data_IF_078278477112
#
_entry.id   IF_078278477112
#
_cell.length_a   1.000
_cell.length_b   1.000
_cell.length_c   1.000
_cell.angle_alpha   90.00
_cell.angle_beta   90.00
_cell.angle_gamma   90.00
#
_symmetry.space_group_name_H-M   'P 1'
#
loop_
_entity.id
_entity.type
_entity.pdbx_description
1 polymer ?
#
# COMPACT_ATOMS: atom_id res chain seq x y z
N UNK A 1 2.63 -9.30 19.58
CA UNK A 1 0.79 -9.30 19.23
C UNK A 1 0.92 -9.92 18.26
N UNK A 2 -0.66 -9.95 18.32
CA UNK A 2 -1.67 -10.59 17.05
C UNK A 2 -2.21 -9.86 15.91
N UNK A 3 -1.34 -9.93 14.63
CA UNK A 3 -1.90 -8.72 13.74
C UNK A 3 -2.86 -9.76 12.79
N UNK A 4 -4.12 -8.92 11.95
CA UNK A 4 -4.36 -9.32 10.86
C UNK A 4 -4.09 -8.71 9.96
N UNK A 5 -2.73 -9.16 8.68
CA UNK A 5 -2.39 -8.31 7.89
C UNK A 5 -3.01 -8.58 6.31
N UNK A 6 -3.79 -7.71 5.46
CA UNK A 6 -4.96 -7.99 4.76
C UNK A 6 -3.91 -7.58 3.45
N UNK A 7 -4.47 -8.37 2.20
CA UNK A 7 -3.41 -8.06 1.18
C UNK A 7 -1.89 -8.79 1.28
N UNK A 8 -1.91 -9.67 1.93
CA UNK A 8 -0.75 -10.64 2.00
C UNK A 8 -0.02 -11.06 1.05
N UNK A 9 -0.76 -11.79 -0.45
CA UNK A 9 -0.32 -12.32 -1.32
C UNK A 9 0.06 -10.94 -2.23
N UNK A 10 -0.22 -9.56 -2.21
CA UNK A 10 0.07 -8.36 -2.44
C UNK A 10 1.46 -8.10 -2.23
N UNK A 11 2.44 -6.94 -2.93
CA UNK A 11 3.50 -6.48 -2.71
C UNK A 11 4.07 -6.00 -1.33
N UNK A 12 3.12 -4.71 -1.03
CA UNK A 12 3.73 -4.15 0.64
C UNK A 12 2.88 -5.31 1.89
N UNK A 13 2.27 -6.36 1.72
CA UNK A 13 1.18 -6.61 2.59
C UNK A 13 2.39 -7.96 3.26
N UNK A 14 2.87 -8.46 1.90
CA UNK A 14 4.27 -9.42 1.95
C UNK A 14 4.85 -9.36 2.79
N UNK A 15 5.85 -7.71 2.41
CA UNK A 15 6.89 -7.21 3.38
C UNK A 15 6.35 -7.15 4.79
N UNK A 16 5.21 -6.64 4.63
CA UNK A 16 4.74 -6.17 6.07
C UNK A 16 4.90 -7.49 7.20
N UNK A 17 3.63 -8.59 6.45
CA UNK A 17 3.97 -10.03 7.01
C UNK A 17 5.39 -10.63 7.57
N UNK A 18 6.40 -10.47 6.59
CA UNK A 18 7.44 -10.45 7.26
C UNK A 18 8.82 -9.88 7.70
N UNK A 19 8.37 -8.62 7.94
CA UNK A 19 9.00 -8.32 9.06
C UNK A 19 8.36 -8.48 10.51
N UNK A 20 7.10 -8.03 10.58
CA UNK A 20 6.62 -8.50 11.95
C UNK A 20 6.44 -9.55 12.34
N UNK A 21 7.04 -10.99 11.29
CA UNK A 21 7.30 -12.65 12.18
C UNK A 21 8.45 -12.21 12.46
N UNK A 22 9.61 -11.39 11.37
CA UNK A 22 11.30 -11.89 11.93
C UNK A 22 11.01 -10.52 13.37
N UNK A 23 10.18 -9.68 14.00
CA UNK A 23 9.86 -9.33 15.11
C UNK A 23 9.43 -10.45 16.02
N UNK A 24 9.08 -11.04 15.86
CA UNK A 24 8.36 -12.25 16.97
C UNK A 24 6.92 -12.19 16.99
N UNK A 25 6.48 -11.57 16.19
CA UNK A 25 4.80 -11.41 16.50
C UNK A 25 4.21 -12.34 15.63
N UNK A 26 2.90 -12.33 16.01
CA UNK A 26 1.97 -13.58 15.30
C UNK A 26 0.57 -12.49 14.11
N UNK A 27 1.26 -13.15 12.61
CA UNK A 27 0.13 -12.60 11.74
C UNK A 27 -0.80 -14.04 11.36
N UNK A 28 -1.86 -13.30 11.16
CA UNK A 28 -2.93 -13.98 10.17
C UNK A 28 -2.85 -13.09 8.99
N UNK A 29 -2.25 -13.69 7.41
CA UNK A 29 -2.50 -13.00 6.33
C UNK A 29 -3.93 -13.38 5.82
N UNK A 30 -4.33 -12.42 4.93
CA UNK A 30 -5.36 -12.47 4.26
C UNK A 30 -5.34 -11.76 3.06
N UNK A 31 -5.51 -12.76 1.75
CA UNK A 31 -5.99 -12.47 0.47
C UNK A 31 -6.94 -12.89 -0.31
N UNK A 32 -7.62 -12.38 -1.19
CA UNK A 32 -8.46 -12.96 -2.43
C UNK A 32 -7.66 -13.45 -3.30
N UNK A 33 -6.23 -13.27 -3.50
CA UNK A 33 -5.58 -13.65 -4.89
C UNK A 33 -6.19 -13.64 -6.15
N UNK A 34 -6.84 -12.57 -6.47
CA UNK A 34 -7.29 -11.86 -6.96
C UNK A 34 -6.72 -11.96 -9.00
N UNK A 35 -6.90 -12.09 -9.63
CA UNK A 35 -6.37 -11.82 -11.20
C UNK A 35 -5.76 -11.15 -11.57
N UNK A 36 -5.71 -10.07 -11.07
CA UNK A 36 -5.30 -8.61 -11.20
C UNK A 36 -4.25 -8.28 -12.04
N UNK A 37 -3.31 -9.07 -11.97
CA UNK A 37 -2.02 -9.34 -12.25
C UNK A 37 -1.62 -10.99 -12.07
N UNK A 38 -0.53 -10.91 -12.51
CA UNK A 38 0.12 -13.02 -12.43
C UNK A 38 -0.21 -13.26 -11.37
N UNK A 39 -0.97 -14.18 -11.60
CA UNK A 39 -1.22 -15.03 -9.79
C UNK A 39 0.19 -15.40 -9.01
N UNK A 40 0.78 -16.11 -10.42
CA UNK A 40 1.97 -16.84 -10.08
C UNK A 40 2.88 -16.29 -9.17
N UNK A 41 2.74 -14.92 -9.26
CA UNK A 41 3.71 -14.09 -8.06
C UNK A 41 3.56 -13.79 -6.80
N UNK A 42 1.95 -13.79 -6.70
CA UNK A 42 1.04 -14.03 -5.70
C UNK A 42 1.59 -14.96 -4.91
N UNK A 43 1.41 -16.49 -5.57
CA UNK A 43 1.31 -17.52 -4.92
C UNK A 43 2.72 -17.43 -4.72
N UNK A 44 4.14 -17.01 -5.44
CA UNK A 44 5.23 -16.77 -4.96
C UNK A 44 5.64 -16.43 -3.36
N UNK A 45 5.23 -14.85 -3.70
CA UNK A 45 5.20 -14.62 -2.02
C UNK A 45 4.43 -15.57 -1.29
N UNK A 46 3.44 -15.97 -1.40
CA UNK A 46 3.49 -16.91 -0.05
C UNK A 46 4.01 -18.00 0.16
N UNK A 47 4.27 -19.00 -1.34
CA UNK A 47 5.55 -20.00 -0.96
C UNK A 47 6.82 -19.48 -0.31
N UNK A 48 7.59 -18.27 -0.19
CA UNK A 48 8.68 -17.94 0.48
C UNK A 48 8.15 -17.81 2.08
N UNK A 49 7.15 -17.45 2.23
CA UNK A 49 6.51 -17.26 4.06
C UNK A 49 5.63 -18.51 4.16
N UNK A 50 6.14 -20.33 3.43
CA UNK A 50 6.12 -21.24 3.85
C UNK A 50 4.31 -21.93 3.44
N UNK A 51 3.68 -21.15 2.85
CA UNK A 51 2.20 -21.40 2.41
C UNK A 51 2.27 -21.59 0.65
N UNK A 52 2.42 -22.99 0.61
CA UNK A 52 2.55 -23.88 -0.47
C UNK A 52 1.30 -23.75 -1.26
N UNK A 53 1.07 -23.46 -2.59
CA UNK A 53 -0.27 -23.28 -3.69
C UNK A 53 -1.33 -24.55 -2.83
N UNK A 54 -1.08 -25.66 -3.30
CA UNK A 54 -1.70 -26.68 -2.95
C UNK A 54 -2.09 -26.64 -1.53
N UNK A 55 -2.19 -26.20 -0.57
CA UNK A 55 -2.59 -26.21 0.73
C UNK A 55 -3.58 -25.05 0.99
N UNK A 56 -3.64 -24.09 -0.18
CA UNK A 56 -4.69 -23.22 -0.04
C UNK A 56 -5.59 -23.69 -0.46
N UNK A 57 -6.73 -22.82 0.51
CA UNK A 57 -8.41 -23.41 0.13
C UNK A 57 -8.97 -22.27 0.44
N UNK A 58 -10.41 -21.88 -0.43
CA UNK A 58 -11.01 -20.42 0.32
C UNK A 58 -11.17 -20.46 1.38
N UNK A 59 -11.78 -19.70 2.33
CA UNK A 59 -11.81 -19.59 3.47
C UNK A 59 -11.37 -20.74 4.25
N UNK A 60 -10.54 -21.41 4.51
CA UNK A 60 -9.38 -22.60 5.51
C UNK A 60 -8.54 -21.98 5.55
N UNK A 61 -8.10 -21.45 6.81
CA UNK A 61 -6.55 -21.28 7.53
C UNK A 61 -5.35 -22.58 7.41
N UNK A 62 -4.46 -21.67 6.85
CA UNK A 62 -2.82 -22.87 6.58
C UNK A 62 -2.15 -22.02 7.21
N UNK A 63 -1.41 -23.37 7.81
CA UNK A 63 -0.32 -22.49 9.19
C UNK A 63 0.97 -23.10 7.61
N UNK A 64 2.00 -21.76 8.48
CA UNK A 64 2.75 -21.83 7.26
C UNK A 64 3.88 -22.96 7.92
N UNK A 65 4.64 -23.36 7.06
CA UNK A 65 5.31 -24.91 7.00
C UNK A 65 6.85 -23.85 7.54
N UNK A 66 7.40 -22.90 7.61
CA UNK A 66 8.60 -22.04 7.52
C UNK A 66 8.33 -21.04 8.32
N UNK A 67 7.18 -20.65 9.23
CA UNK A 67 7.25 -19.21 10.29
C UNK A 67 6.10 -19.89 10.91
N UNK A 68 6.55 -20.44 12.49
CA UNK A 68 5.01 -21.28 13.34
C UNK A 68 4.03 -19.81 13.47
N UNK A 69 4.53 -18.64 13.35
CA UNK A 69 3.92 -17.28 13.97
C UNK A 69 2.84 -16.82 12.75
N UNK A 70 3.09 -17.84 11.84
CA UNK A 70 2.41 -17.19 10.69
C UNK A 70 1.39 -18.34 9.79
N UNK A 71 0.35 -17.89 9.83
CA UNK A 71 -1.02 -18.41 9.42
C UNK A 71 -1.80 -17.45 8.38
N UNK A 72 -2.39 -18.38 6.80
CA UNK A 72 -2.78 -17.32 6.05
C UNK A 72 -4.05 -17.95 5.51
N UNK A 73 -5.25 -16.67 5.15
CA UNK A 73 -6.28 -17.80 5.18
C UNK A 73 -6.73 -16.51 3.49
N UNK A 74 -7.21 -17.44 2.56
CA UNK A 74 -7.85 -16.64 1.16
C UNK A 74 -9.67 -16.47 1.57
N UNK A 75 -9.82 -15.63 1.68
CA UNK A 75 -11.09 -14.38 1.49
C UNK A 75 -11.32 -12.99 0.99
N UNK A 76 -12.72 -13.22 0.59
CA UNK A 76 -12.91 -12.19 -0.32
C UNK A 76 -13.72 -11.52 1.13
N UNK A 77 -12.98 -10.35 1.50
CA UNK A 77 -13.42 -9.05 2.45
C UNK A 77 -15.02 -8.54 2.09
N UNK A 78 -15.34 -8.70 0.22
CA UNK A 78 -16.29 -8.33 0.39
C UNK A 78 -17.76 -8.56 1.03
N UNK A 79 -17.21 -10.15 1.33
CA UNK A 79 -18.03 -11.22 2.09
C UNK A 79 -17.99 -10.84 3.85
N UNK A 80 -19.22 -10.10 4.37
CA UNK A 80 -19.45 -9.69 5.50
C UNK A 80 -19.06 -10.93 6.62
N UNK A 81 -19.94 -12.10 7.25
CA UNK A 81 -19.94 -13.27 7.76
C UNK A 81 -18.88 -13.74 8.01
N UNK A 82 -17.73 -14.39 6.87
CA UNK A 82 -16.82 -15.18 7.11
C UNK A 82 -15.32 -14.25 8.02
N UNK A 83 -15.85 -12.46 7.62
CA UNK A 83 -14.65 -11.87 8.32
C UNK A 83 -15.38 -11.79 9.05
N UNK A 84 -16.08 -11.69 9.56
CA UNK A 84 -16.66 -11.76 11.34
C UNK A 84 -16.56 -12.84 11.98
N UNK A 85 -16.67 -14.19 11.53
CA UNK A 85 -16.28 -15.11 12.45
C UNK A 85 -14.72 -15.14 12.73
N UNK A 86 -13.76 -15.36 11.35
CA UNK A 86 -12.57 -14.53 11.48
C UNK A 86 -11.95 -14.09 12.73
N UNK A 87 -12.31 -12.54 13.11
CA UNK A 87 -12.32 -11.94 14.22
C UNK A 87 -12.47 -12.92 15.42
N UNK A 88 -13.93 -13.31 15.21
CA UNK A 88 -14.26 -13.44 16.52
C UNK A 88 -13.72 -14.62 17.16
N UNK A 89 -13.26 -15.50 16.00
CA UNK A 89 -11.96 -16.49 16.16
C UNK A 89 -10.79 -16.22 17.16
N UNK A 90 -9.99 -15.57 16.18
CA UNK A 90 -8.51 -14.74 16.20
C UNK A 90 -8.04 -13.63 17.07
N UNK A 91 -9.53 -12.98 17.51
CA UNK A 91 -8.67 -11.65 18.24
C UNK A 91 -8.21 -10.76 18.05
N UNK A 92 -7.73 -10.36 16.99
CA UNK A 92 -6.35 -9.31 16.38
C UNK A 92 -6.70 -8.50 17.38
N UNK A 93 -5.20 -8.39 17.62
CA UNK A 93 -4.56 -7.39 18.69
C UNK A 93 -4.48 -5.66 17.55
N UNK A 94 -4.23 -5.66 16.39
CA UNK A 94 -4.13 -4.64 15.15
C UNK A 94 -4.53 -5.79 14.04
N UNK A 95 -4.50 -4.22 13.59
CA UNK A 95 -5.67 -4.79 12.20
C UNK A 95 -4.14 -3.76 11.32
N UNK A 96 -3.64 -4.51 10.13
CA UNK A 96 -3.10 -3.65 9.14
C UNK A 96 -3.64 -4.02 7.35
N UNK A 97 -4.68 -3.30 7.11
CA UNK A 97 -5.19 -3.29 6.51
C UNK A 97 -4.79 -2.78 5.21
N UNK A 98 -4.03 -3.45 3.80
CA UNK A 98 -3.83 -3.03 2.51
C UNK A 98 -4.37 -3.57 1.61
N UNK A 99 -4.85 -4.54 1.72
CA UNK A 99 -5.73 -5.30 0.78
C UNK A 99 -6.92 -4.14 0.16
N UNK A 100 -6.94 -3.92 -1.27
CA UNK A 100 -7.54 -2.43 -2.02
C UNK A 100 -7.30 -2.99 -3.68
N UNK A 101 -8.22 -3.20 -4.47
CA UNK A 101 -8.02 -2.41 -5.79
C UNK A 101 -7.28 -1.35 -5.96
N UNK A 102 -5.88 -1.84 -6.28
CA UNK A 102 -5.00 -0.33 -7.00
C UNK A 102 -5.12 -0.38 -8.50
N UNK A 103 -4.63 0.61 -8.58
CA UNK A 103 -4.26 1.21 -9.98
C UNK A 103 -5.23 2.18 -10.45
N UNK A 104 -4.93 3.65 -10.74
CA UNK A 104 -5.79 4.62 -11.25
C UNK A 104 -6.34 4.45 -12.71
N UNK A 105 -5.56 3.82 -13.36
CA UNK A 105 -6.31 3.28 -14.69
C UNK A 105 -7.15 2.66 -15.24
N UNK A 106 -7.01 1.75 -14.01
CA UNK A 106 -7.97 0.36 -14.10
C UNK A 106 -9.21 0.70 -13.44
N UNK A 107 -9.24 1.92 -12.93
CA UNK A 107 -10.65 2.22 -12.08
C UNK A 107 -11.66 2.92 -13.00
N UNK A 108 -11.21 3.56 -14.39
CA UNK A 108 -11.38 3.71 -15.37
C UNK A 108 -12.30 2.56 -16.53
N UNK A 109 -11.93 1.90 -15.97
CA UNK A 109 -12.30 0.48 -17.24
C UNK A 109 -13.12 -0.21 -16.59
N UNK A 110 -12.76 -0.45 -14.91
CA UNK A 110 -13.64 -1.75 -14.24
C UNK A 110 -14.11 -0.87 -13.10
N UNK A 111 -15.07 0.20 -12.86
CA UNK A 111 -15.23 0.84 -11.51
C UNK A 111 -15.66 -0.16 -10.50
N UNK A 112 -16.46 -0.79 -10.81
CA UNK A 112 -17.52 -1.89 -9.91
C UNK A 112 -16.55 -2.18 -8.82
N UNK A 113 -15.07 -3.02 -9.46
CA UNK A 113 -14.43 -3.77 -8.99
C UNK A 113 -13.89 -2.76 -7.36
N UNK A 114 -13.86 -1.45 -7.74
CA UNK A 114 -13.23 -0.23 -6.56
C UNK A 114 -14.37 -0.34 -5.59
N UNK A 115 -15.71 -0.32 -5.62
CA UNK A 115 -16.51 -0.48 -5.14
C UNK A 115 -16.75 -1.47 -4.43
N UNK A 116 -16.31 -2.68 -4.90
CA UNK A 116 -16.59 -4.06 -4.06
C UNK A 116 -15.37 -4.12 -3.21
N UNK A 117 -14.15 -3.97 -3.81
CA UNK A 117 -12.93 -4.24 -3.22
C UNK A 117 -12.20 -3.14 -1.92
N UNK A 118 -12.65 -1.66 -2.56
CA UNK A 118 -12.47 -0.71 -1.83
C UNK A 118 -13.40 0.30 -0.53
N UNK A 119 -14.81 0.12 -0.81
CA UNK A 119 -15.89 0.71 0.00
C UNK A 119 -16.59 -1.00 0.84
N UNK A 120 -17.27 -1.62 0.14
CA UNK A 120 -17.98 -2.58 0.73
C UNK A 120 -16.84 -3.25 1.71
N UNK A 121 -15.60 -3.57 1.41
CA UNK A 121 -14.71 -4.42 1.83
C UNK A 121 -14.51 -3.77 2.90
N UNK A 122 -13.94 -2.56 2.82
CA UNK A 122 -13.38 -1.29 4.01
C UNK A 122 -14.29 -1.43 5.47
N UNK A 123 -15.60 -1.37 4.38
CA UNK A 123 -16.44 -1.36 5.50
C UNK A 123 -16.63 -2.60 6.28
N UNK A 124 -16.74 -3.78 5.47
CA UNK A 124 -16.66 -4.75 6.54
C UNK A 124 -15.57 -5.24 7.43
N UNK A 125 -14.56 -4.67 7.21
CA UNK A 125 -13.36 -4.40 8.26
C UNK A 125 -13.96 -3.56 9.98
N UNK A 126 -14.13 -2.41 9.20
CA UNK A 126 -15.18 -0.86 10.40
C UNK A 126 -15.64 -2.26 11.05
N UNK A 127 -16.92 -2.44 10.54
CA UNK A 127 -17.45 -3.33 11.06
C UNK A 127 -17.14 -4.55 12.38
N UNK A 128 -16.19 -5.04 11.52
CA UNK A 128 -15.34 -6.29 12.25
C UNK A 128 -14.56 -5.96 13.30
N UNK A 129 -14.17 -4.28 13.41
CA UNK A 129 -13.34 -3.96 14.38
C UNK A 129 -14.71 -3.21 15.70
N UNK A 130 -15.66 -3.04 15.03
CA UNK A 130 -16.20 -2.51 16.01
C UNK A 130 -17.06 -3.96 16.61
N UNK A 131 -17.53 -4.82 16.13
CA UNK A 131 -18.09 -6.10 17.21
C UNK A 131 -16.74 -6.80 17.96
N UNK A 132 -15.79 -6.51 17.19
CA UNK A 132 -14.48 -7.31 17.91
C UNK A 132 -13.37 -5.92 18.04
N UNK A 133 -13.29 -5.64 18.93
CA UNK A 133 -12.64 -4.47 19.39
C UNK A 133 -10.85 -4.73 19.05
N UNK A 134 -10.29 -3.88 18.27
CA UNK A 134 -9.11 -4.20 18.19
C UNK A 134 -7.94 -3.09 18.92
N UNK A 135 -6.44 -2.84 19.18
CA UNK A 135 -5.71 -1.94 19.51
C UNK A 135 -5.80 -0.52 18.60
N UNK A 136 -5.71 -1.44 17.62
CA UNK A 136 -5.52 0.00 16.22
C UNK A 136 -5.77 -1.05 15.04
N UNK A 137 -6.50 0.08 14.39
CA UNK A 137 -6.90 -0.20 12.76
C UNK A 137 -6.04 0.87 11.95
N UNK A 138 -4.33 0.33 10.73
CA UNK A 138 -4.07 1.41 10.44
C UNK A 138 -4.58 0.49 8.85
N UNK A 139 -4.75 1.62 7.94
CA UNK A 139 -5.17 1.51 6.59
C UNK A 139 -4.53 2.33 5.17
N UNK A 140 -4.41 0.99 4.14
CA UNK A 140 -3.74 2.04 3.16
C UNK A 140 -5.02 3.12 2.62
N UNK A 141 -4.65 4.42 2.70
CA UNK A 141 -5.05 5.52 1.87
C UNK A 141 -3.76 5.58 0.52
N UNK A 142 -4.11 6.39 0.17
CA UNK A 142 -3.15 6.70 -1.37
C UNK A 142 -3.14 8.31 -1.94
N UNK A 143 -1.67 9.07 -2.02
CA UNK A 143 -1.42 10.13 -2.80
C UNK A 143 -2.22 10.97 -3.52
N UNK A 144 -3.01 9.78 -4.45
CA UNK A 144 -4.14 9.86 -4.91
C UNK A 144 -5.26 10.39 -4.65
N UNK A 145 -5.22 10.77 -3.70
CA UNK A 145 -6.45 11.43 -3.00
C UNK A 145 -6.04 13.23 -3.12
N UNK A 146 -5.18 13.48 -3.52
CA UNK A 146 -5.08 15.11 -3.79
C UNK A 146 -5.26 15.84 -5.06
N UNK A 147 -5.63 14.69 -5.91
CA UNK A 147 -5.82 15.22 -7.15
C UNK A 147 -5.75 16.08 -7.76
N UNK A 148 -6.97 17.07 -7.55
CA UNK A 148 -5.95 18.61 -8.45
C UNK A 148 -5.51 19.20 -7.76
N UNK A 149 -4.91 18.77 -6.35
CA UNK A 149 -4.07 20.03 -5.58
C UNK A 149 -2.63 19.79 -6.61
N UNK A 150 -2.49 21.35 -6.35
CA UNK A 150 -0.89 21.80 -7.48
C UNK A 150 -0.44 21.76 -6.15
N UNK A 151 -0.56 22.24 -4.85
CA UNK A 151 0.79 23.16 -3.84
C UNK A 151 1.61 21.59 -3.69
N UNK A 152 2.90 21.90 -3.57
CA UNK A 152 3.50 20.85 -3.03
C UNK A 152 4.43 21.51 -1.98
N UNK A 153 5.07 20.26 -1.22
CA UNK A 153 4.95 19.14 -1.00
C UNK A 153 3.18 18.88 -0.44
N UNK A 154 3.25 17.92 -0.85
CA UNK A 154 1.71 17.33 -0.73
C UNK A 154 1.55 17.55 1.32
N UNK A 155 0.22 17.93 1.91
CA UNK A 155 0.36 18.05 3.66
C UNK A 155 -1.10 17.26 3.63
N UNK A 156 -0.63 16.73 4.81
CA UNK A 156 -2.03 15.87 5.14
C UNK A 156 -3.30 17.12 6.13
N UNK A 157 -2.80 18.39 6.12
CA UNK A 157 -3.61 19.41 5.96
C UNK A 157 -4.25 20.03 5.24
N UNK A 158 -3.75 19.66 3.96
CA UNK A 158 -4.44 20.27 2.39
C UNK A 158 -5.84 19.40 2.26
N UNK A 159 -7.10 20.00 2.28
CA UNK A 159 -8.32 19.67 1.50
C UNK A 159 -8.27 18.62 0.32
N UNK A 160 -8.82 17.70 0.27
CA UNK A 160 -8.65 16.65 -0.73
C UNK A 160 -10.05 16.18 -1.53
N UNK A 161 -10.88 17.25 -1.93
CA UNK A 161 -12.18 16.89 -1.82
C UNK A 161 -12.00 16.98 -3.29
N UNK A 162 -11.43 17.04 -4.17
CA UNK A 162 -10.93 17.02 -6.16
C UNK A 162 -10.28 15.86 -6.67
N UNK A 163 -10.66 14.77 -6.07
CA UNK A 163 -10.18 13.34 -6.67
C UNK A 163 -10.84 13.68 -7.94
N UNK A 164 -9.25 12.89 -8.78
CA UNK A 164 -9.16 13.22 -10.13
C UNK A 164 -9.05 11.66 -10.89
N UNK A 165 -9.60 10.37 -9.99
CA UNK A 165 -10.02 8.85 -10.33
C UNK A 165 -11.23 8.56 -9.46
N UNK A 166 -12.02 7.40 -9.84
CA UNK A 166 -13.21 6.52 -8.90
C UNK A 166 -11.58 5.73 -7.67
N UNK A 167 -10.81 5.59 -8.23
CA UNK A 167 -9.92 4.67 -7.43
C UNK A 167 -9.42 5.37 -6.36
N UNK A 168 -9.07 7.21 -6.61
CA UNK A 168 -8.79 8.27 -5.53
C UNK A 168 -10.14 8.74 -4.61
N UNK A 169 -11.35 8.06 -5.27
CA UNK A 169 -12.69 8.91 -4.20
C UNK A 169 -12.64 7.78 -3.59
N UNK A 170 -12.64 6.07 -4.08
CA UNK A 170 -12.58 5.27 -3.15
C UNK A 170 -11.78 5.10 -1.68
N UNK A 171 -10.26 5.78 -1.75
CA UNK A 171 -9.39 6.09 -1.26
C UNK A 171 -9.68 7.14 0.22
N UNK A 172 -10.38 8.38 -0.88
CA UNK A 172 -10.89 9.14 -0.01
C UNK A 172 -12.10 8.92 0.91
N UNK A 173 -12.99 8.00 0.47
CA UNK A 173 -13.87 7.88 1.16
C UNK A 173 -13.88 6.61 2.26
N UNK A 174 -12.62 5.57 1.75
CA UNK A 174 -12.16 5.34 3.10
C UNK A 174 -11.66 5.98 4.44
N UNK A 175 -10.64 7.27 4.25
CA UNK A 175 -10.61 8.48 5.34
C UNK A 175 -11.60 8.80 6.24
N UNK A 176 -12.55 9.15 4.87
CA UNK A 176 -14.03 9.68 5.71
C UNK A 176 -14.99 8.88 6.67
N UNK A 177 -15.02 7.33 6.29
CA UNK A 177 -15.56 5.83 6.38
C UNK A 177 -14.42 5.42 8.10
N UNK A 178 -13.23 5.48 7.95
CA UNK A 178 -12.32 5.66 9.01
C UNK A 178 -12.45 6.61 9.82
N UNK A 179 -12.63 7.91 10.02
CA UNK A 179 -13.25 9.12 11.14
C UNK A 179 -14.18 8.61 11.68
N UNK A 180 -15.59 8.39 10.60
CA UNK A 180 -17.00 8.40 11.43
C UNK A 180 -16.64 7.09 12.51
N UNK A 181 -16.48 5.92 12.07
CA UNK A 181 -16.16 4.73 13.00
C UNK A 181 -15.64 5.08 14.35
N UNK A 182 -14.12 5.95 14.04
CA UNK A 182 -13.63 6.06 15.27
C UNK A 182 -14.43 7.35 15.97
N UNK A 183 -14.92 8.45 15.64
CA UNK A 183 -16.02 8.67 16.33
C UNK A 183 -17.23 8.30 17.37
N UNK A 184 -17.63 7.58 16.48
CA UNK A 184 -18.96 7.04 16.81
C UNK A 184 -18.20 5.17 17.80
N UNK A 185 -17.69 4.75 17.46
CA UNK A 185 -16.96 3.59 17.82
C UNK A 185 -15.69 3.17 18.67
N UNK A 186 -15.12 4.45 18.83
CA UNK A 186 -13.74 4.51 19.92
C UNK A 186 -12.93 3.79 18.73
N UNK A 187 -12.65 3.20 17.89
CA UNK A 187 -11.69 2.33 17.18
C UNK A 187 -10.74 3.78 16.62
N UNK A 188 -9.18 3.27 17.22
CA UNK A 188 -8.35 4.03 17.16
C UNK A 188 -7.69 3.00 15.43
N UNK A 189 -7.98 4.32 14.54
CA UNK A 189 -7.51 4.40 13.24
C UNK A 189 -6.77 5.76 12.67
N UNK A 190 -5.69 4.62 11.81
CA UNK A 190 -4.50 5.46 10.97
C UNK A 190 -4.13 5.12 9.42
N UNK A 191 -4.99 6.12 8.87
CA UNK A 191 -4.59 6.21 7.18
C UNK A 191 -2.86 6.22 7.23
N UNK A 192 -2.78 5.92 6.01
CA UNK A 192 -1.50 5.98 5.51
C UNK A 192 -1.62 6.38 3.67
N UNK A 193 -1.24 7.64 3.69
CA UNK A 193 -1.24 8.26 1.99
C UNK A 193 -0.07 7.45 1.73
N UNK A 194 -0.19 6.53 0.91
CA UNK A 194 1.11 6.01 0.10
C UNK A 194 1.53 6.37 -0.83
N UNK A 195 2.33 7.45 -1.06
CA UNK A 195 3.25 7.77 -2.64
C UNK A 195 3.89 6.51 -3.44
N UNK A 196 4.68 6.95 -4.24
CA UNK A 196 5.21 5.75 -4.68
C UNK A 196 6.08 4.74 -4.55
N UNK A 197 5.71 3.32 -4.13
CA UNK A 197 6.72 2.30 -3.47
C UNK A 197 7.03 1.67 -4.70
N UNK A 198 8.25 1.12 -4.26
CA UNK A 198 8.96 0.63 -5.08
C UNK A 198 9.83 -0.95 -4.41
N UNK A 199 10.34 -1.59 -5.33
CA UNK A 199 11.37 -2.80 -4.68
C UNK A 199 11.06 -4.41 -5.13
N UNK A 200 11.90 -5.28 -4.43
CA UNK A 200 11.59 -6.84 -4.69
C UNK A 200 9.97 -7.05 -4.51
N UNK A 201 9.90 -8.26 -5.92
CA UNK A 201 8.74 -8.56 -5.14
C UNK A 201 7.60 -7.50 -5.36
N UNK A 202 7.90 -6.40 -6.44
CA UNK A 202 7.08 -5.50 -6.60
C UNK A 202 5.75 -5.79 -7.57
N UNK A 203 5.02 -5.04 -7.87
CA UNK A 203 3.44 -5.75 -8.94
C UNK A 203 4.02 -5.39 -10.03
N UNK A 204 3.97 -5.79 -10.96
CA UNK A 204 4.33 -6.20 -12.28
C UNK A 204 3.52 -4.67 -13.53
N UNK A 205 2.27 -3.99 -12.74
CA UNK A 205 2.27 -3.39 -13.53
C UNK A 205 2.46 -1.97 -12.89
N UNK A 206 3.44 -1.84 -12.45
CA UNK A 206 4.22 -0.77 -11.91
C UNK A 206 5.52 -0.35 -12.77
N UNK A 207 5.91 0.92 -12.94
CA UNK A 207 6.90 1.41 -13.82
C UNK A 207 8.17 0.53 -14.02
N UNK A 208 8.56 0.59 -12.53
CA UNK A 208 9.80 -0.59 -12.46
C UNK A 208 10.21 -1.95 -13.00
N UNK A 209 8.83 -2.25 -12.96
CA UNK A 209 8.91 -3.95 -13.73
C UNK A 209 8.62 -4.06 -14.77
N UNK A 210 7.64 -2.99 -15.45
CA UNK A 210 7.55 -2.86 -16.85
C UNK A 210 8.44 -2.40 -17.62
N UNK A 211 9.57 -1.20 -17.24
CA UNK A 211 10.54 -1.15 -18.05
C UNK A 211 11.85 -2.20 -17.83
N UNK A 212 12.14 -2.90 -16.72
CA UNK A 212 13.02 -3.80 -16.63
C UNK A 212 12.61 -5.15 -17.64
N UNK A 213 11.38 -5.39 -17.86
CA UNK A 213 10.84 -6.28 -18.72
C UNK A 213 11.13 -5.87 -20.41
N UNK A 214 10.58 -4.73 -20.49
CA UNK A 214 11.09 -4.13 -21.94
C UNK A 214 12.54 -4.15 -22.10
N UNK A 215 13.32 -3.21 -21.29
CA UNK A 215 14.72 -3.40 -21.61
C UNK A 215 15.18 -4.65 -21.64
N UNK A 216 14.78 -5.83 -20.80
CA UNK A 216 15.28 -7.47 -21.17
C UNK A 216 15.41 -7.75 -22.60
N UNK A 217 13.99 -7.52 -23.38
CA UNK A 217 13.49 -8.24 -24.42
C UNK A 217 13.84 -7.07 -25.48
N UNK A 218 13.91 -6.03 -25.42
CA UNK A 218 14.90 -5.32 -26.31
C UNK A 218 13.96 -4.51 -26.87
N UNK A 219 12.34 -4.76 -26.17
CA UNK A 219 11.16 -3.97 -26.32
C UNK A 219 11.55 -2.13 -25.87
N UNK A 220 10.81 -1.30 -26.97
CA UNK A 220 10.55 0.07 -26.01
C UNK A 220 9.99 0.43 -24.83
N UNK A 221 10.34 1.33 -23.72
CA UNK A 221 10.16 1.15 -22.84
C UNK A 221 8.80 2.88 -23.49
N UNK A 222 7.84 2.62 -22.68
CA UNK A 222 6.77 4.02 -22.46
C UNK A 222 7.36 4.82 -21.63
N UNK A 223 7.56 6.12 -22.39
CA UNK A 223 7.85 7.33 -21.82
C UNK A 223 7.21 8.59 -21.84
N UNK A 224 6.11 8.51 -20.19
CA UNK A 224 5.09 9.36 -20.27
C UNK A 224 5.41 11.05 -20.25
N UNK A 225 4.35 12.38 -20.22
CA UNK A 225 5.01 13.30 -20.31
C UNK A 225 6.36 13.66 -21.18
N UNK A 226 6.71 12.92 -22.17
CA UNK A 226 8.15 12.90 -22.77
C UNK A 226 9.76 13.05 -22.20
N UNK A 227 9.07 12.40 -20.84
CA UNK A 227 10.15 12.20 -19.87
C UNK A 227 9.68 13.24 -18.57
N UNK A 228 9.54 14.84 -19.07
CA UNK A 228 8.93 15.14 -18.09
C UNK A 228 8.05 14.96 -16.84
N UNK A 229 8.77 14.32 -15.92
CA UNK A 229 7.73 13.71 -14.64
C UNK A 229 8.65 13.32 -13.34
N UNK A 230 8.58 13.59 -12.37
CA UNK A 230 8.78 14.11 -11.12
C UNK A 230 8.28 13.01 -9.90
N UNK A 231 8.85 12.31 -9.47
CA UNK A 231 7.82 10.94 -8.58
C UNK A 231 8.46 11.27 -7.08
N UNK A 232 7.70 11.10 -6.78
CA UNK A 232 8.26 10.81 -4.77
C UNK A 232 8.46 9.20 -4.66
N UNK A 233 9.46 8.50 -5.03
CA UNK A 233 9.79 6.83 -5.24
C UNK A 233 10.10 6.88 -3.78
N UNK A 234 9.64 5.50 -2.82
CA UNK A 234 10.18 5.19 -1.30
C UNK A 234 10.39 3.95 -1.77
N UNK A 235 11.16 3.44 -1.56
CA UNK A 235 11.35 1.55 -1.64
C UNK A 235 10.79 1.25 0.10
N UNK A 236 10.42 -0.18 -0.79
CA UNK A 236 9.51 -1.24 0.16
C UNK A 236 10.18 -0.97 1.67
N UNK A 237 11.60 -1.46 1.60
CA UNK A 237 11.78 -1.27 3.40
C UNK A 237 11.97 -0.53 4.13
N UNK A 238 11.62 0.90 3.65
CA UNK A 238 11.11 2.21 4.20
C UNK A 238 9.81 2.18 4.45
N UNK A 239 9.41 1.95 3.59
CA UNK A 239 7.64 1.86 3.74
C UNK A 239 7.22 1.12 4.69
N UNK A 240 8.19 -0.39 5.00
CA UNK A 240 7.41 -1.37 5.83
C UNK A 240 7.95 -0.96 7.51
N UNK A 241 9.03 -0.08 7.48
CA UNK A 241 9.55 -0.07 8.75
C UNK A 241 8.46 1.23 9.11
N UNK A 242 8.02 2.53 8.15
CA UNK A 242 6.84 3.73 8.58
C UNK A 242 6.13 2.75 8.98
N UNK A 243 5.34 1.51 7.81
CA UNK A 243 3.84 1.39 8.23
C UNK A 243 3.94 0.24 10.03
N UNK A 244 4.95 -0.11 10.08
CA UNK A 244 5.04 -1.08 11.67
C UNK A 244 5.17 -0.03 12.32
N UNK A 245 5.96 1.27 12.51
CA UNK A 245 6.18 1.86 13.25
C UNK A 245 4.91 3.22 14.07
N UNK A 246 4.04 3.07 13.01
CA UNK A 246 2.49 3.37 12.66
C UNK A 246 1.45 2.33 13.71
N UNK A 247 1.98 0.94 13.09
CA UNK A 247 0.88 0.33 13.77
C UNK A 247 1.10 0.01 15.26
N UNK A 248 2.44 0.34 15.85
CA UNK A 248 2.81 0.48 17.01
C UNK A 248 2.19 2.05 18.01
N UNK A 249 1.45 2.45 17.70
CA UNK A 249 1.90 3.88 17.45
C UNK A 249 0.13 4.27 17.31
N UNK A 250 -1.28 3.67 18.47
CA UNK A 250 -2.37 3.95 18.02
C UNK A 250 -3.14 5.28 18.32
N UNK A 251 -3.50 5.86 17.54
CA UNK A 251 -3.90 7.38 16.96
C UNK A 251 -5.05 7.42 18.53
N UNK A 252 -4.60 9.35 18.57
CA UNK A 252 -5.06 9.47 19.66
C UNK A 252 -5.98 10.60 19.45
N UNK A 253 -7.24 11.31 20.13
CA UNK A 253 -7.48 12.22 19.97
C UNK A 253 -6.97 13.99 20.09
N UNK A 254 -6.91 14.27 18.90
CA UNK A 254 -5.62 15.28 18.90
C UNK A 254 -6.55 16.72 19.98
N UNK A 255 -5.86 17.03 20.85
CA UNK A 255 -6.44 18.14 21.99
C UNK A 255 -6.04 19.54 21.86
N UNK A 256 -5.66 19.84 20.86
CA UNK A 256 -5.45 21.14 19.84
C UNK A 256 -6.50 21.16 19.00
N UNK A 257 -7.39 20.44 18.40
CA UNK A 257 -8.45 20.33 17.44
C UNK A 257 -9.28 21.61 17.61
N UNK A 258 -9.12 22.28 16.33
CA UNK A 258 -9.87 23.61 16.10
C UNK A 258 -11.07 23.18 15.37
N UNK A 259 -12.29 22.96 15.79
CA UNK A 259 -13.68 22.78 15.15
C UNK A 259 -14.02 24.19 13.95
N UNK A 260 -13.62 25.30 14.07
CA UNK A 260 -13.79 26.68 13.38
C UNK A 260 -12.68 26.25 12.00
N UNK A 261 -11.72 25.73 11.99
CA UNK A 261 -10.58 25.40 10.71
C UNK A 261 -10.25 24.41 11.20
N UNK A 262 -10.84 23.18 10.77
CA UNK A 262 -10.90 21.43 10.80
C UNK A 262 -9.42 21.18 10.34
N UNK A 263 -8.54 20.66 10.74
CA UNK A 263 -7.44 19.84 10.35
C UNK A 263 -8.07 18.60 9.59
N UNK A 264 -7.80 18.38 8.11
CA UNK A 264 -8.18 16.80 7.94
C UNK A 264 -7.27 15.94 8.08
N UNK A 265 -5.97 16.10 8.50
CA UNK A 265 -5.40 14.66 9.12
C UNK A 265 -5.59 14.67 10.93
N UNK A 266 -6.28 15.24 11.06
CA UNK A 266 -6.52 14.93 12.79
C UNK A 266 -7.87 14.91 13.24
N UNK A 267 -8.41 14.78 14.70
CA UNK A 267 -9.39 14.82 14.75
C UNK A 267 -9.78 14.76 16.49
N UNK A 268 -10.83 15.66 16.79
CA UNK A 268 -11.36 15.07 18.38
C UNK A 268 -11.36 13.64 18.45
N UNK A 269 -11.72 12.61 17.76
CA UNK A 269 -11.81 11.38 18.06
C UNK A 269 -9.93 10.66 17.62
N UNK A 270 -9.86 9.28 18.24
CA UNK A 270 -8.78 8.53 17.81
C UNK A 270 -8.10 8.10 16.26
N UNK A 271 -8.44 9.28 15.60
CA UNK A 271 -8.03 9.08 14.18
C UNK A 271 -6.95 10.07 13.73
N UNK A 272 -5.70 9.87 12.79
CA UNK A 272 -4.75 10.47 12.43
C UNK A 272 -4.51 9.59 10.72
N UNK A 273 -4.32 10.59 9.85
CA UNK A 273 -3.74 11.26 8.63
C UNK A 273 -2.28 11.29 8.49
N UNK A 274 -1.40 9.80 7.73
CA UNK A 274 0.14 10.82 7.85
C UNK A 274 0.15 10.29 6.25
N UNK A 275 1.23 11.22 5.39
CA UNK A 275 1.75 10.77 4.09
C UNK A 275 2.95 9.93 4.36
N UNK A 276 3.01 9.09 3.92
CA UNK A 276 4.11 7.65 3.77
C UNK A 276 4.73 7.52 2.35
N UNK A 277 6.08 8.45 2.50
CA UNK A 277 7.32 8.26 1.15
C UNK A 277 8.19 9.15 1.58
N UNK A 278 9.18 9.35 0.86
CA UNK A 278 10.69 9.83 0.74
C UNK A 278 10.68 10.99 0.88
N UNK A 279 9.68 11.89 0.43
CA UNK A 279 9.92 13.35 0.56
C UNK A 279 11.11 13.99 -0.48
N UNK A 280 11.59 13.08 -1.16
CA UNK A 280 12.88 13.48 -1.76
C UNK A 280 12.49 12.92 -3.50
N UNK A 281 11.66 13.68 -4.68
CA UNK A 281 11.35 13.02 -5.45
C UNK A 281 12.34 13.20 -6.79
N UNK A 282 12.36 12.46 -7.68
CA UNK A 282 13.10 11.39 -8.58
C UNK A 282 12.51 11.75 -9.48
N UNK A 283 13.85 12.47 -10.84
CA UNK A 283 13.16 12.44 -12.13
C UNK A 283 12.86 11.07 -12.93
N UNK A 284 12.26 11.09 -13.57
CA UNK A 284 11.65 9.74 -14.41
C UNK A 284 13.12 9.27 -15.29
N UNK A 285 13.83 10.22 -15.41
CA UNK A 285 14.61 9.75 -16.77
C UNK A 285 16.11 9.45 -15.88
N UNK A 286 16.07 9.73 -14.42
CA UNK A 286 17.12 9.39 -13.15
C UNK A 286 16.70 7.91 -12.75
N UNK A 287 15.31 7.87 -12.93
CA UNK A 287 14.90 6.54 -12.44
C UNK A 287 15.53 5.51 -13.34
N UNK A 288 14.94 5.64 -14.91
CA UNK A 288 15.20 4.96 -16.35
C UNK A 288 17.00 4.74 -15.86
N UNK A 289 17.67 5.72 -16.02
CA UNK A 289 19.15 5.21 -15.93
C UNK A 289 19.58 4.36 -15.00
N UNK A 290 18.71 4.41 -13.63
CA UNK A 290 19.29 3.31 -12.82
C UNK A 290 18.76 2.57 -13.10
N UNK A 291 17.51 2.04 -13.97
CA UNK A 291 16.94 0.54 -14.34
C UNK A 291 17.87 -0.20 -15.30
N UNK A 292 18.95 1.24 -16.29
CA UNK A 292 19.80 0.83 -17.46
C UNK A 292 20.75 0.26 -16.95
N UNK A 293 21.27 0.95 -15.43
CA UNK A 293 22.29 0.62 -14.76
C UNK A 293 22.25 -0.73 -13.86
N UNK A 294 21.23 -1.16 -13.32
CA UNK A 294 21.01 -2.62 -12.88
C UNK A 294 21.14 -3.21 -13.57
N UNK A 295 20.43 -3.48 -14.79
CA UNK A 295 20.58 -4.52 -16.14
C UNK A 295 21.76 -4.32 -16.76
N UNK A 296 22.59 -3.48 -16.60
CA UNK A 296 23.68 -3.36 -17.63
C UNK A 296 23.31 -3.19 -19.23
N UNK A 297 21.78 -2.48 -19.41
CA UNK A 297 21.59 -2.52 -20.96
C UNK A 297 20.82 -1.22 -20.92
N UNK A 298 20.61 -0.38 -22.64
CA UNK A 298 20.26 0.96 -22.94
C UNK A 298 18.84 0.52 -22.81
N UNK A 299 17.85 1.74 -22.83
CA UNK A 299 16.53 1.28 -23.28
C UNK A 299 16.24 2.10 -24.21
N UNK A 300 15.28 1.73 -25.41
CA UNK A 300 15.00 2.05 -26.12
C UNK A 300 13.50 3.27 -25.92
N UNK A 301 13.32 3.64 -26.06
CA UNK A 301 12.53 5.26 -25.62
C UNK A 301 11.16 5.49 -26.32
N UNK A 302 10.08 5.27 -26.20
CA UNK A 302 9.17 5.81 -27.21
C UNK A 302 8.59 6.55 -26.01
N UNK A 303 8.69 7.96 -26.65
CA UNK A 303 8.20 9.55 -26.15
C UNK A 303 6.74 9.56 -26.08
N UNK A 304 5.96 9.65 -25.33
CA UNK A 304 4.41 9.93 -25.11
C UNK A 304 3.75 11.01 -24.16
N UNK A 305 2.87 11.93 -24.94
CA UNK A 305 2.03 13.02 -23.89
C UNK A 305 1.80 12.40 -22.81
N UNK A 306 1.56 13.02 -22.14
CA UNK A 306 1.11 12.93 -20.41
C UNK A 306 -0.28 11.53 -20.88
N UNK A 307 -0.43 11.09 -19.75
CA UNK A 307 -2.07 10.64 -19.71
C UNK A 307 -2.68 11.04 -18.93
N UNK A 308 -3.84 10.53 -19.78
CA UNK A 308 -5.44 11.30 -18.30
C UNK A 308 -5.38 10.65 -17.29
N UNK A 309 -5.57 11.52 -15.90
CA UNK A 309 -5.36 10.50 -14.91
C UNK A 309 -4.19 11.19 -13.97
N UNK A 310 -3.21 11.30 -14.75
CA UNK A 310 -1.89 11.23 -13.95
C UNK A 310 -1.48 12.73 -14.02
N UNK A 311 -0.64 13.17 -12.72
CA UNK A 311 -0.32 14.50 -12.40
C UNK A 311 1.81 14.12 -12.50
N UNK A 312 2.09 15.10 -13.16
CA UNK A 312 3.45 15.67 -13.54
C UNK A 312 4.44 15.68 -12.62
N UNK A 313 4.50 15.72 -11.34
CA UNK A 313 5.06 15.68 -10.16
C UNK A 313 4.30 15.00 -8.98
N UNK A 314 5.08 14.59 -7.93
CA UNK A 314 4.67 14.12 -6.65
C UNK A 314 5.60 14.52 -5.76
N UNK A 315 5.51 15.07 -4.52
CA UNK A 315 6.08 14.85 -3.61
C UNK A 315 5.23 14.93 -1.58
N UNK A 316 5.63 14.29 -1.26
CA UNK A 316 5.06 14.41 0.39
C UNK A 316 5.69 14.71 1.37
N UNK A 317 4.77 15.65 2.40
CA UNK A 317 5.54 16.24 3.14
C UNK A 317 5.25 15.08 4.39
N UNK A 318 6.62 14.81 4.69
CA UNK A 318 5.96 13.63 5.73
C UNK A 318 6.89 14.14 7.22
N UNK A 319 6.49 15.23 7.20
CA UNK A 319 7.26 16.00 8.88
C UNK A 319 6.44 15.59 10.07
N UNK A 320 4.97 15.04 9.92
CA UNK A 320 4.21 14.74 10.71
C UNK A 320 4.37 13.37 11.32
N UNK A 321 4.98 12.62 10.06
CA UNK A 321 5.40 10.97 10.26
C UNK A 321 6.54 11.13 10.86
N UNK A 322 7.61 11.56 10.52
CA UNK A 322 8.90 11.54 11.23
C UNK A 322 8.76 12.14 12.83
N UNK A 323 7.98 13.10 12.79
CA UNK A 323 8.21 14.01 14.36
C UNK A 323 7.60 12.62 15.37
N UNK A 324 6.26 12.16 15.01
CA UNK A 324 5.63 11.42 15.79
C UNK A 324 6.38 9.47 15.69
N UNK A 325 6.62 9.47 14.85
CA UNK A 325 7.22 8.18 14.73
C UNK A 325 8.64 7.84 14.92
N UNK A 326 9.60 8.80 14.27
CA UNK A 326 10.98 8.71 13.79
C UNK A 326 10.99 8.08 12.87
N UNK A 327 10.16 7.60 11.86
CA UNK A 327 10.07 7.78 10.29
C UNK A 327 11.32 8.08 9.77
N UNK A 328 12.40 7.38 9.07
CA UNK A 328 13.35 7.98 8.23
C UNK A 328 13.53 7.02 6.91
N UNK A 329 13.00 7.43 6.03
CA UNK A 329 13.52 6.59 4.74
C UNK A 329 14.96 7.18 4.21
N UNK A 330 15.83 5.56 4.20
CA UNK A 330 17.04 6.02 3.86
C UNK A 330 17.61 5.55 2.77
N UNK A 331 17.20 4.93 1.88
CA UNK A 331 17.54 4.07 0.75
C UNK A 331 17.64 4.84 -0.11
N UNK A 332 18.85 4.82 -1.32
CA UNK A 332 18.64 5.79 -2.71
C UNK A 332 17.65 5.03 -3.82
N UNK A 333 17.60 5.86 -4.67
CA UNK A 333 17.09 5.06 -5.85
C UNK A 333 17.85 4.20 -6.49
N UNK A 334 19.34 4.23 -6.68
CA UNK A 334 20.51 3.24 -6.84
C UNK A 334 20.28 1.84 -6.42
N UNK A 335 20.55 1.66 -4.75
CA UNK A 335 20.13 0.89 -4.10
C UNK A 335 19.03 0.21 -4.21
N UNK A 336 17.93 0.77 -4.27
CA UNK A 336 16.53 0.15 -4.13
C UNK A 336 16.48 -0.44 -5.84
N UNK A 337 16.53 0.21 -6.37
CA UNK A 337 16.58 0.18 -8.03
C UNK A 337 17.14 -1.43 -8.48
N UNK A 338 18.81 -1.40 -7.62
CA UNK A 338 19.45 -2.75 -8.07
C UNK A 338 19.04 -3.55 -7.05
N UNK A 339 18.77 -3.70 -5.88
CA UNK A 339 17.94 -4.61 -5.20
C UNK A 339 16.61 -5.04 -5.97
N UNK A 340 16.24 -4.91 -6.72
CA UNK A 340 14.90 -4.95 -7.20
C UNK A 340 15.47 -5.78 -8.97
N UNK A 341 16.54 -5.14 -9.57
CA UNK A 341 17.23 -5.96 -10.86
C UNK A 341 17.65 -7.42 -10.48
N UNK A 342 18.14 -7.13 -9.47
CA UNK A 342 18.54 -8.18 -8.72
C UNK A 342 17.98 -9.72 -8.25
N UNK A 343 16.65 -9.10 -7.98
CA UNK A 343 15.79 -10.10 -7.50
C UNK A 343 14.99 -10.36 -8.79
N UNK A 344 15.00 -9.69 -9.70
CA UNK A 344 14.39 -9.40 -11.16
C UNK A 344 14.95 -10.85 -11.78
N UNK A 345 16.41 -10.40 -12.00
CA UNK A 345 16.97 -11.68 -12.99
C UNK A 345 17.09 -13.20 -12.27
N UNK A 346 17.12 -12.89 -10.38
CA UNK A 346 17.18 -14.32 -9.78
C UNK A 346 15.50 -14.91 -10.49
N UNK A 347 14.42 -14.63 -9.99
CA UNK A 347 13.04 -14.59 -9.93
C UNK A 347 13.02 -15.24 -10.98
N UNK A 348 13.24 -14.69 -12.34
CA UNK A 348 12.60 -14.76 -13.57
C UNK A 348 14.03 -15.55 -14.74
N UNK A 349 14.74 -16.05 -13.96
CA UNK A 349 16.14 -16.71 -14.26
C UNK A 349 16.75 -16.11 -15.49
N UNK A 350 16.82 -14.89 -16.34
CA UNK A 350 17.15 -14.53 -16.62
C UNK A 350 18.18 -13.68 -16.70
#
# INVERSE_FOLDING_TARGET
MKYLVTGTAGFIGFHVAQQLLERGDEVVGLDIINDYYDVNLKYARLAHMGIQRNQVKKGEIVQSDSHSGYRFIQLDLSVKNPLLELFAKEKFDVVIHLAAQAGVRYSLSNPEVYIESNIVAFLNILESCRFHPVKHLVYASSSSVYGSNEKMPFSTSDTVDHPISLYAASKKSNELMAHTYSHLFNIPTTGLRFFTVYGPWGRPDMALFLFTEAILKGEPIQVFNYGNMKRDFTYIDDIVTGVIKVADRPASPNANFDSQNPDPGSSTAAYKVYNIGNSAPVLLMDYIHAVEKGIGKEAKMNMLPLQPGDVPASRADVSDLVRDTGYKPETTIDQGVKSFTDWYLDYYKK
#
